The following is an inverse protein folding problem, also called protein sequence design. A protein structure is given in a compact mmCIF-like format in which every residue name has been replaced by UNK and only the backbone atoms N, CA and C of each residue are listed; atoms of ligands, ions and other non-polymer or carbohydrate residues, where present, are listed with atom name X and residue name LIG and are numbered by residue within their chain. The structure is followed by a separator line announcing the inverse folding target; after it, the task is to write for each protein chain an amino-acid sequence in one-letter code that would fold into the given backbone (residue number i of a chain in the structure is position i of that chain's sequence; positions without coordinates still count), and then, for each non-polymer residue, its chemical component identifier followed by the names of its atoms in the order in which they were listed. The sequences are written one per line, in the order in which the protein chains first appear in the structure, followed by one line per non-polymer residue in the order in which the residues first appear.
data_IF_684113121724
#
_entry.id   IF_684113121724
#
_cell.length_a   1.000
_cell.length_b   1.000
_cell.length_c   1.000
_cell.angle_alpha   90.00
_cell.angle_beta   90.00
_cell.angle_gamma   90.00
#
_symmetry.space_group_name_H-M   'P 1'
#
loop_
_entity.id
_entity.type
_entity.pdbx_description
1 polymer ?
#
# COMPACT_ATOMS: atom_id res chain seq x y z
N UNK A 1 13.49 -26.14 4.72
CA UNK A 1 12.26 -26.47 5.31
C UNK A 1 11.38 -25.15 4.96
N UNK A 2 10.43 -24.34 4.01
CA UNK A 2 10.67 -23.15 3.96
C UNK A 2 9.22 -22.81 5.31
N UNK A 3 9.21 -21.68 5.84
CA UNK A 3 8.56 -21.91 7.23
C UNK A 3 7.13 -21.13 6.19
N UNK A 4 5.78 -22.34 5.96
CA UNK A 4 4.77 -21.89 5.54
C UNK A 4 3.98 -20.76 6.36
N UNK A 5 4.28 -19.20 6.26
CA UNK A 5 3.73 -18.24 7.26
C UNK A 5 2.18 -18.18 6.81
N UNK A 6 1.51 -18.46 8.40
CA UNK A 6 0.34 -17.99 8.67
C UNK A 6 -0.15 -17.18 7.69
N UNK A 7 -1.85 -17.25 7.52
CA UNK A 7 -2.53 -16.56 6.72
C UNK A 7 -2.41 -15.43 7.00
N UNK A 8 -2.59 -14.76 8.40
CA UNK A 8 -2.52 -13.92 9.24
C UNK A 8 -1.15 -12.64 9.09
N UNK A 9 0.34 -13.83 8.95
CA UNK A 9 1.31 -13.29 8.78
C UNK A 9 1.59 -12.92 7.10
N UNK A 10 0.80 -13.73 6.36
CA UNK A 10 0.47 -12.86 4.66
C UNK A 10 0.15 -12.18 4.42
N UNK A 11 -1.09 -11.80 5.43
CA UNK A 11 -1.59 -10.91 5.27
C UNK A 11 -1.39 -9.43 6.07
N UNK A 12 -0.47 -9.67 6.86
CA UNK A 12 0.47 -8.59 7.54
C UNK A 12 2.00 -8.37 6.34
N UNK A 13 2.05 -9.18 5.41
CA UNK A 13 3.19 -9.00 4.80
C UNK A 13 2.66 -8.04 3.73
N UNK A 14 1.44 -7.67 3.26
CA UNK A 14 1.04 -6.93 2.22
C UNK A 14 1.11 -5.60 2.79
N UNK A 15 1.31 -5.38 4.30
CA UNK A 15 1.21 -3.89 5.11
C UNK A 15 2.36 -3.72 4.19
N UNK A 16 3.56 -4.73 5.02
CA UNK A 16 5.60 -4.48 4.26
C UNK A 16 5.46 -4.02 3.11
N UNK A 17 5.55 -5.01 1.91
CA UNK A 17 4.88 -4.67 0.78
C UNK A 17 4.47 -2.91 0.16
N UNK A 18 3.21 -2.75 0.90
CA UNK A 18 3.38 -1.15 0.52
C UNK A 18 3.92 -0.44 1.07
N UNK A 19 4.41 -0.63 2.32
CA UNK A 19 5.52 -0.15 2.96
C UNK A 19 7.12 0.97 2.32
N UNK A 20 6.94 -0.58 1.51
CA UNK A 20 8.72 -0.82 0.91
C UNK A 20 8.07 -0.29 -0.56
N UNK A 21 7.28 -0.61 -0.99
CA UNK A 21 7.15 0.03 -2.97
C UNK A 21 7.29 1.37 -3.09
N UNK A 22 8.38 0.98 -4.45
CA UNK A 22 8.53 2.16 -4.98
C UNK A 22 8.00 3.17 -5.99
N UNK A 23 6.64 2.95 -6.27
CA UNK A 23 5.44 3.74 -7.08
C UNK A 23 4.58 3.35 -6.69
N UNK A 24 3.78 3.97 -7.56
CA UNK A 24 2.15 3.59 -6.78
C UNK A 24 1.73 2.36 -7.78
N UNK A 25 2.11 1.67 -8.96
CA UNK A 25 1.81 0.60 -9.34
C UNK A 25 1.95 -0.98 -8.72
N UNK A 26 3.10 -0.78 -7.71
CA UNK A 26 3.27 -1.57 -6.44
C UNK A 26 2.76 -1.43 -6.05
N UNK A 27 1.68 -0.54 -4.88
CA UNK A 27 0.88 -0.30 -4.16
C UNK A 27 -0.13 -1.22 -4.64
N UNK A 28 -0.59 -0.13 -6.01
CA UNK A 28 -1.71 -1.04 -6.53
C UNK A 28 -2.18 -2.41 -6.83
N UNK A 29 -0.69 -3.35 -7.20
CA UNK A 29 -0.42 -4.47 -7.35
C UNK A 29 -1.24 -5.32 -5.81
N UNK A 30 -0.52 -4.46 -4.97
CA UNK A 30 -0.29 -4.97 -3.48
C UNK A 30 -1.74 -4.89 -2.81
N UNK A 31 -2.87 -4.06 -3.56
CA UNK A 31 -4.16 -3.64 -3.31
C UNK A 31 -5.11 -4.52 -4.16
N UNK A 32 -4.57 -5.08 -5.24
CA UNK A 32 -5.30 -6.28 -5.78
C UNK A 32 -5.61 -7.62 -5.43
N UNK A 33 -5.05 -7.97 -4.13
CA UNK A 33 -4.78 -9.02 -3.33
C UNK A 33 -5.87 -8.81 -2.24
N UNK A 34 -5.89 -7.53 -2.15
CA UNK A 34 -7.32 -7.04 -0.92
C UNK A 34 -8.85 -7.29 -1.44
N UNK A 35 -8.61 -6.65 -2.91
CA UNK A 35 -10.13 -6.28 -3.81
C UNK A 35 -10.23 -7.52 -4.78
N UNK A 36 -9.84 -8.75 -5.00
CA UNK A 36 -9.43 -9.31 -6.21
C UNK A 36 -11.26 -9.82 -5.98
N UNK A 37 -11.95 -10.04 -7.05
CA UNK A 37 -13.32 -10.23 -7.18
C UNK A 37 -13.88 -11.38 -6.38
N UNK A 38 -13.25 -12.31 -6.62
CA UNK A 38 -13.52 -13.73 -5.85
C UNK A 38 -12.62 -14.46 -4.86
N UNK A 39 -11.57 -14.08 -5.45
CA UNK A 39 -10.46 -14.84 -4.38
C UNK A 39 -9.91 -13.40 -3.52
N UNK A 40 -10.28 -11.98 -3.13
CA UNK A 40 -9.62 -11.27 -2.39
C UNK A 40 -9.74 -11.16 -1.05
N UNK A 41 -8.63 -10.83 -0.50
CA UNK A 41 -9.10 -11.23 1.29
C UNK A 41 -10.06 -10.49 1.61
N UNK A 42 -11.03 -9.23 1.79
CA UNK A 42 -11.80 -9.22 1.90
C UNK A 42 -13.16 -9.61 1.61
N UNK A 43 -13.39 -10.29 -0.03
CA UNK A 43 -14.00 -10.98 0.03
C UNK A 43 -14.54 -12.32 0.96
N UNK A 44 -13.40 -12.88 0.58
CA UNK A 44 -13.00 -14.13 2.02
C UNK A 44 -13.30 -13.93 2.94
N UNK A 45 -13.10 -13.03 3.76
CA UNK A 45 -13.70 -12.62 5.34
C UNK A 45 -15.32 -11.62 5.13
N UNK A 46 -16.05 -11.82 3.85
CA UNK A 46 -17.15 -11.73 3.93
C UNK A 46 -17.83 -12.70 3.60
N UNK A 47 -17.35 -14.14 2.84
CA UNK A 47 -18.02 -15.41 3.25
C UNK A 47 -17.80 -15.90 4.45
N UNK A 48 -16.47 -15.44 5.34
CA UNK A 48 -16.69 -16.13 6.66
C UNK A 48 -17.54 -15.84 7.76
N UNK A 49 -18.20 -14.58 7.48
CA UNK A 49 -19.06 -13.42 8.20
C UNK A 49 -20.78 -14.22 7.80
N UNK A 50 -20.79 -14.60 6.07
CA UNK A 50 -22.19 -14.90 5.77
C UNK A 50 -22.30 -16.09 6.30
N UNK A 51 -21.17 -17.27 6.69
CA UNK A 51 -21.27 -18.34 7.40
C UNK A 51 -21.80 -18.51 8.45
N UNK A 52 -21.96 -17.54 9.22
CA UNK A 52 -22.70 -17.22 10.21
C UNK A 52 -24.27 -17.08 10.66
N UNK A 53 -24.46 -17.59 9.34
CA UNK A 53 -25.88 -18.49 9.60
C UNK A 53 -26.00 -19.48 10.61
N UNK A 54 -24.94 -20.34 10.53
CA UNK A 54 -25.01 -21.27 11.32
C UNK A 54 -26.03 -20.97 13.12
N UNK A 55 -25.92 -19.11 12.93
CA UNK A 55 -26.61 -19.02 14.47
C UNK A 55 -28.19 -18.85 14.35
N UNK A 56 -28.83 -19.08 13.03
CA UNK A 56 -29.64 -19.13 12.66
C UNK A 56 -30.81 -20.79 13.23
N UNK A 57 -29.70 -21.24 13.33
CA UNK A 57 -30.10 -22.78 13.90
C UNK A 57 -29.97 -23.39 15.17
N UNK A 58 -29.35 -22.47 16.12
CA UNK A 58 -29.03 -22.49 17.28
C UNK A 58 -30.19 -22.22 18.81
N UNK A 59 -31.11 -21.62 17.74
CA UNK A 59 -32.67 -21.77 18.60
C UNK A 59 -32.80 -20.87 20.13
N UNK A 60 -31.94 -19.98 20.33
CA UNK A 60 -31.90 -18.96 21.12
C UNK A 60 -32.98 -17.57 20.31
N UNK A 61 -33.62 -16.70 21.19
CA UNK A 61 -34.28 -15.26 20.86
C UNK A 61 -33.44 -14.50 20.32
N UNK A 62 -31.67 -14.69 21.00
CA UNK A 62 -30.64 -13.77 20.28
C UNK A 62 -29.78 -14.26 19.26
N UNK A 63 -30.05 -15.41 18.46
CA UNK A 63 -29.55 -16.04 17.05
C UNK A 63 -29.71 -14.98 16.46
N UNK A 64 -30.67 -14.92 15.82
CA UNK A 64 -31.29 -13.94 14.38
C UNK A 64 -30.50 -12.90 14.98
N UNK A 65 -30.94 -11.97 15.66
CA UNK A 65 -30.05 -10.91 15.79
C UNK A 65 -28.25 -11.23 15.59
N UNK A 66 -27.63 -12.04 16.30
CA UNK A 66 -25.91 -12.11 15.53
C UNK A 66 -25.82 -12.34 14.15
N UNK A 67 -26.68 -13.25 13.89
CA UNK A 67 -26.61 -13.47 12.65
C UNK A 67 -27.02 -12.31 11.33
N UNK A 68 -27.96 -11.29 11.31
CA UNK A 68 -28.49 -9.96 10.67
C UNK A 68 -26.96 -9.57 11.30
N UNK A 69 -26.41 -9.32 12.15
CA UNK A 69 -25.53 -8.35 12.58
C UNK A 69 -23.88 -8.79 11.89
N UNK A 70 -23.75 -9.76 11.71
CA UNK A 70 -22.70 -10.36 10.82
C UNK A 70 -22.53 -10.21 9.31
N UNK A 71 -24.02 -10.80 8.85
CA UNK A 71 -24.78 -10.16 7.39
C UNK A 71 -24.51 -8.51 7.22
N UNK A 72 -24.76 -7.82 7.95
CA UNK A 72 -24.54 -6.43 7.81
C UNK A 72 -23.12 -6.13 7.68
N UNK A 73 -22.45 -6.44 8.85
CA UNK A 73 -20.39 -6.18 8.42
C UNK A 73 -19.98 -7.05 7.35
N UNK A 74 -21.13 -8.26 6.68
CA UNK A 74 -20.31 -8.84 5.30
C UNK A 74 -20.73 -7.57 4.55
N UNK A 75 -22.10 -7.06 4.14
CA UNK A 75 -22.53 -5.32 3.15
C UNK A 75 -21.44 -4.76 3.32
N UNK A 76 -21.09 -4.23 4.91
CA UNK A 76 -19.85 -3.14 4.64
C UNK A 76 -18.21 -3.31 4.27
N UNK A 77 -18.05 -5.05 4.52
CA UNK A 77 -17.06 -5.16 3.96
C UNK A 77 -16.82 -4.96 2.18
N UNK A 78 -17.74 -5.16 1.76
CA UNK A 78 -18.18 -5.21 0.05
C UNK A 78 -18.07 -3.49 -0.16
N UNK A 79 -18.65 -2.68 0.27
CA UNK A 79 -18.62 -1.29 0.74
C UNK A 79 -17.10 -0.63 0.87
N UNK A 80 -16.14 -1.05 1.60
CA UNK A 80 -14.76 -1.14 1.78
C UNK A 80 -14.18 -1.45 0.60
N UNK A 81 -14.16 -3.05 -0.02
CA UNK A 81 -13.94 -3.40 -1.12
C UNK A 81 -13.77 -2.31 -2.50
N UNK A 82 -14.82 -1.77 -2.13
CA UNK A 82 -15.15 -1.20 -3.63
C UNK A 82 -14.32 0.02 -3.48
N UNK A 83 -14.64 0.77 -2.35
CA UNK A 83 -13.60 2.23 -1.98
C UNK A 83 -12.25 2.11 -2.27
N UNK A 84 -11.73 0.81 -1.78
CA UNK A 84 -10.02 0.69 -1.79
C UNK A 84 -9.55 -0.20 -3.83
N UNK A 85 -10.43 -0.17 -4.08
CA UNK A 85 -10.47 -1.27 -5.53
C UNK A 85 -10.54 0.22 -6.29
N UNK A 86 -11.46 1.91 -6.41
CA UNK A 86 -11.17 2.52 -6.41
C UNK A 86 -9.73 3.76 -6.57
N UNK A 87 -9.48 3.40 -5.34
CA UNK A 87 -7.93 4.18 -4.35
C UNK A 87 -6.84 3.16 -5.71
N UNK A 88 -6.96 2.15 -5.88
CA UNK A 88 -6.11 1.03 -6.44
C UNK A 88 -6.11 1.32 -7.79
N UNK A 89 -7.27 1.57 -8.58
CA UNK A 89 -7.24 1.96 -10.00
C UNK A 89 -6.75 3.96 -10.16
N UNK A 90 -7.05 4.46 -9.08
CA UNK A 90 -6.19 5.80 -9.40
C UNK A 90 -4.60 5.72 -9.18
N UNK A 91 -4.35 4.64 -8.38
CA UNK A 91 -2.95 4.92 -8.60
C UNK A 91 -2.43 3.73 -9.31
N UNK A 92 -2.76 3.07 -9.87
CA UNK A 92 -2.49 2.20 -11.13
C UNK A 92 -2.45 3.35 -12.26
N UNK A 93 -3.33 4.15 -12.65
CA UNK A 93 -3.24 5.02 -13.75
C UNK A 93 -2.24 6.06 -13.26
N UNK A 94 -1.74 6.33 -11.85
CA UNK A 94 -1.16 7.58 -11.86
C UNK A 94 0.60 7.38 -11.99
N UNK A 95 0.64 6.15 -12.35
CA UNK A 95 2.27 5.34 -12.37
C UNK A 95 3.59 6.52 -11.68
N UNK A 96 2.97 7.01 -10.40
CA UNK A 96 4.02 7.97 -10.36
C UNK A 96 5.14 6.95 -8.76
N UNK A 97 6.68 7.33 -9.22
CA UNK A 97 7.73 7.30 -8.10
C UNK A 97 7.35 7.73 -6.51
N UNK A 98 7.41 7.22 -5.92
CA UNK A 98 7.09 7.76 -4.70
C UNK A 98 8.18 8.57 -3.79
N UNK A 99 7.90 9.84 -3.90
CA UNK A 99 8.58 11.06 -3.70
C UNK A 99 10.08 10.89 -2.99
N UNK A 100 10.09 9.94 -1.83
CA UNK A 100 11.53 9.65 -1.19
C UNK A 100 11.89 8.27 -1.22
N UNK A 101 11.77 7.78 -1.68
CA UNK A 101 12.62 6.57 -2.82
C UNK A 101 12.74 6.77 -4.09
N UNK A 102 14.47 7.13 -4.06
CA UNK A 102 14.95 7.18 -5.15
C UNK A 102 15.82 5.37 -5.60
N UNK A 103 15.50 5.01 -6.60
CA UNK A 103 16.08 3.65 -7.52
C UNK A 103 17.63 3.87 -7.06
N UNK A 104 18.31 3.08 -6.71
CA UNK A 104 19.55 3.45 -6.48
C UNK A 104 20.25 2.48 -7.71
N UNK A 105 20.75 3.25 -8.88
CA UNK A 105 20.94 3.00 -10.63
C UNK A 105 22.17 2.04 -9.90
N UNK A 106 22.71 1.62 -9.09
CA UNK A 106 23.88 0.57 -9.08
C UNK A 106 23.88 -0.80 -10.02
N UNK A 107 24.14 -0.51 -11.30
CA UNK A 107 24.42 -1.23 -11.77
C UNK A 107 25.58 -2.33 -11.44
N UNK A 108 25.05 -3.55 -11.19
CA UNK A 108 26.04 -4.67 -10.22
C UNK A 108 27.02 -4.87 -11.24
N UNK A 109 27.56 -4.49 -12.00
CA UNK A 109 28.87 -5.32 -13.03
C UNK A 109 28.83 -6.75 -12.72
N UNK A 110 28.81 -7.58 -13.66
CA UNK A 110 28.42 -9.02 -13.42
C UNK A 110 29.89 -10.00 -12.13
N UNK A 111 30.26 -8.98 -12.07
CA UNK A 111 32.04 -9.99 -12.08
C UNK A 111 32.45 -9.35 -10.14
N UNK A 112 31.90 -8.64 -9.54
CA UNK A 112 31.27 -8.49 -8.31
C UNK A 112 30.69 -9.26 -7.29
N UNK A 113 31.09 -10.14 -6.87
CA UNK A 113 30.79 -11.23 -5.49
C UNK A 113 31.18 -9.77 -4.37
N UNK A 114 29.88 -10.01 -3.60
CA UNK A 114 29.54 -9.16 -2.24
C UNK A 114 29.44 -7.77 -1.95
N UNK A 115 28.13 -7.15 -2.32
CA UNK A 115 27.65 -6.21 -2.17
C UNK A 115 27.77 -6.15 -0.52
N UNK A 116 28.91 -5.27 -0.45
CA UNK A 116 28.46 -4.42 1.36
C UNK A 116 27.91 -3.32 1.05
N UNK A 117 26.37 -3.68 1.75
CA UNK A 117 25.21 -2.71 1.46
C UNK A 117 25.70 -1.65 2.69
N UNK A 118 26.37 -0.11 2.18
CA UNK A 118 26.29 1.01 2.99
C UNK A 118 26.51 2.27 1.62
N UNK A 119 25.73 2.67 1.36
CA UNK A 119 25.56 3.93 0.25
C UNK A 119 25.74 5.02 1.28
N UNK A 120 27.16 5.41 1.30
CA UNK A 120 26.54 6.82 1.75
C UNK A 120 26.04 7.39 0.83
N UNK A 121 24.82 8.49 1.75
CA UNK A 121 24.03 9.54 0.91
C UNK A 121 24.90 10.26 0.27
N UNK A 122 24.49 10.72 -1.11
CA UNK A 122 25.41 11.65 -1.30
C UNK A 122 25.50 13.14 -0.68
N UNK A 123 26.14 13.93 0.00
CA UNK A 123 26.07 14.82 0.66
C UNK A 123 25.00 16.23 -0.32
N UNK A 124 24.26 16.46 0.46
CA UNK A 124 23.72 18.07 0.23
C UNK A 124 24.04 18.82 -0.57
N UNK A 125 23.89 19.11 -2.23
CA UNK A 125 24.59 20.29 -2.59
C UNK A 125 24.43 21.58 -2.10
N UNK A 126 25.52 22.42 -2.27
CA UNK A 126 25.46 23.59 -1.75
C UNK A 126 24.65 24.84 -2.12
N UNK A 127 23.91 25.64 -1.48
CA UNK A 127 23.14 26.41 -2.34
C UNK A 127 23.78 27.31 -3.20
N UNK A 128 23.15 27.40 -4.53
CA UNK A 128 23.62 28.86 -5.52
C UNK A 128 23.50 29.86 -4.87
N UNK A 129 24.75 30.77 -5.31
CA UNK A 129 25.07 32.15 -4.62
C UNK A 129 23.98 33.08 -5.53
N UNK A 130 23.32 33.58 -4.77
CA UNK A 130 22.11 34.88 -4.89
C UNK A 130 22.87 35.64 -5.77
N UNK A 131 22.37 36.28 -6.93
CA UNK A 131 22.75 37.07 -8.00
C UNK A 131 22.71 38.33 -7.10
N UNK A 132 24.09 39.32 -7.35
CA UNK A 132 24.23 40.68 -6.35
C UNK A 132 22.94 41.75 -6.85
N UNK A 133 22.15 42.44 -5.96
CA UNK A 133 21.37 43.58 -6.23
C UNK A 133 21.89 45.09 -7.10
N UNK A 134 21.44 44.93 -8.08
CA UNK A 134 21.98 45.72 -8.80
C UNK A 134 21.30 47.03 -7.96
N UNK A 135 22.12 47.85 -8.17
CA UNK A 135 21.98 49.18 -7.08
C UNK A 135 21.94 50.38 -8.35
N UNK A 136 20.85 50.98 -8.26
CA UNK A 136 20.00 52.10 -9.34
C UNK A 136 21.10 53.30 -9.03
N UNK A 137 22.35 53.76 -9.97
CA UNK A 137 22.72 54.83 -9.93
C UNK A 137 21.63 55.85 -10.44
N UNK A 138 20.92 56.39 -9.26
CA UNK A 138 20.48 57.64 -8.72
C UNK A 138 20.99 58.67 -9.34
N UNK A 139 20.95 59.54 -10.74
CA UNK A 139 21.65 60.81 -10.91
C UNK A 139 20.70 61.86 -10.44
N UNK A 140 21.25 62.54 -9.16
CA UNK A 140 20.73 63.75 -9.05
C UNK A 140 22.00 65.04 -9.70
N UNK A 141 20.89 66.17 -10.20
CA UNK A 141 21.20 67.10 -10.37
C UNK A 141 22.35 68.20 -10.98
#
# INVERSE_FOLDING_TARGET
MPHDLTLGAQVNNLARRIREAEDSEEVADVLTELTAAHDGILTAVGEVLTAADFHQDLGQPADPHYANRLRYLAGRLGAIALEVSGTRNDLADRHAAHPHRTPCPREVAPIEHEASVVCPCPPALPPAPRPPASASTGRRR
#
